data_IF_876471981530
#
_entry.id   IF_876471981530
#
_cell.length_a   1.000
_cell.length_b   1.000
_cell.length_c   1.000
_cell.angle_alpha   90.00
_cell.angle_beta   90.00
_cell.angle_gamma   90.00
#
_symmetry.space_group_name_H-M   'P 1'
#
loop_
_entity.id
_entity.type
_entity.pdbx_description
1 polymer ?
#
# COMPACT_ATOMS: atom_id res chain seq x y z
N UNK A 1 -5.05 -11.91 -0.99
CA UNK A 1 -5.97 -11.47 -0.01
C UNK A 1 -6.32 -12.83 1.39
N UNK A 2 -6.93 -13.24 0.41
CA UNK A 2 -7.63 -15.11 0.84
C UNK A 2 -6.29 -15.40 1.42
N UNK A 3 -5.25 -15.72 1.36
CA UNK A 3 -4.67 -16.11 1.35
C UNK A 3 -4.11 -16.17 2.89
N UNK A 4 -3.54 -14.62 2.52
CA UNK A 4 -3.18 -14.20 3.84
C UNK A 4 -4.47 -14.05 5.32
N UNK A 5 -5.47 -13.87 4.89
CA UNK A 5 -6.76 -13.71 5.77
C UNK A 5 -6.73 -14.96 6.29
N UNK A 6 -6.51 -16.47 5.58
CA UNK A 6 -6.20 -17.74 6.07
C UNK A 6 -5.24 -18.20 7.13
N UNK A 7 -4.14 -17.37 6.46
CA UNK A 7 -2.78 -17.63 6.81
C UNK A 7 -2.65 -17.25 8.59
N UNK A 8 -3.31 -15.64 8.67
CA UNK A 8 -3.25 -15.19 10.05
C UNK A 8 -4.70 -15.37 10.84
N UNK A 9 -5.61 -16.20 10.36
CA UNK A 9 -6.70 -16.64 10.88
C UNK A 9 -6.35 -17.72 12.08
N UNK A 10 -5.36 -18.44 11.39
CA UNK A 10 -4.85 -19.74 12.11
C UNK A 10 -3.63 -19.49 13.13
N UNK A 11 -3.57 -18.45 13.49
CA UNK A 11 -2.69 -17.92 14.46
C UNK A 11 -1.31 -17.90 13.64
N UNK A 12 -1.29 -17.73 12.44
CA UNK A 12 0.46 -17.44 11.76
C UNK A 12 1.51 -17.72 12.75
N UNK A 13 2.58 -16.85 12.56
CA UNK A 13 4.04 -17.20 13.80
C UNK A 13 3.92 -16.99 14.88
N UNK A 14 3.11 -16.41 15.35
CA UNK A 14 3.63 -15.91 16.69
C UNK A 14 1.82 -14.99 17.04
N UNK A 15 0.67 -15.68 16.54
CA UNK A 15 -1.25 -14.87 16.75
C UNK A 15 -0.75 -13.39 17.41
N UNK A 16 -0.14 -12.89 16.77
CA UNK A 16 -0.01 -11.01 16.92
C UNK A 16 -1.65 -10.54 15.77
N UNK A 17 -2.14 -9.46 16.77
CA UNK A 17 -2.79 -9.00 15.57
C UNK A 17 -2.61 -8.66 14.11
N UNK A 18 -3.18 -8.61 13.10
CA UNK A 18 -3.37 -8.67 12.03
C UNK A 18 -4.40 -7.78 11.31
N UNK A 19 -4.33 -6.97 10.96
CA UNK A 19 -5.77 -5.96 10.11
C UNK A 19 -5.06 -6.04 9.03
N UNK A 20 -6.00 -6.82 7.57
CA UNK A 20 -5.68 -6.68 6.17
C UNK A 20 -6.90 -5.86 5.46
N UNK A 21 -6.62 -5.10 5.25
CA UNK A 21 -7.24 -4.39 3.69
C UNK A 21 -6.76 -3.78 2.71
N UNK A 22 -7.45 -3.66 1.32
CA UNK A 22 -7.30 -3.19 0.33
C UNK A 22 -7.19 -1.82 0.02
N UNK A 23 -5.80 -1.55 -0.43
CA UNK A 23 -5.83 -0.16 -0.56
C UNK A 23 -4.76 -0.38 -2.03
N UNK A 24 -5.51 0.48 -3.20
CA UNK A 24 -4.69 1.03 -4.51
C UNK A 24 -3.83 2.02 -4.10
N UNK A 25 -2.55 2.39 -3.63
CA UNK A 25 -1.61 3.23 -3.78
C UNK A 25 -1.60 4.19 -4.58
N UNK A 26 -2.46 4.23 -5.84
CA UNK A 26 -2.76 5.80 -6.54
C UNK A 26 -3.71 6.58 -6.06
N UNK A 27 -4.94 5.84 -5.21
CA UNK A 27 -6.16 6.45 -5.39
C UNK A 27 -5.90 7.62 -3.62
N UNK A 28 -5.86 8.89 -3.60
CA UNK A 28 -5.57 9.54 -2.43
C UNK A 28 -6.64 9.31 -1.47
N UNK A 29 -7.51 9.50 -1.80
CA UNK A 29 -8.90 9.16 -1.08
C UNK A 29 -8.95 8.13 -0.40
N UNK A 30 -8.50 7.07 -0.96
CA UNK A 30 -8.74 5.44 -0.13
C UNK A 30 -7.33 5.38 1.01
N UNK A 31 -6.42 6.42 0.76
CA UNK A 31 -5.55 6.07 2.13
C UNK A 31 -6.02 6.98 2.92
N UNK A 32 -7.29 8.14 3.68
CA UNK A 32 -7.82 8.51 4.24
C UNK A 32 -8.53 7.53 5.33
N UNK A 33 -9.24 6.49 4.40
CA UNK A 33 -10.10 5.52 4.66
C UNK A 33 -9.00 4.55 5.18
N UNK A 34 -8.47 4.27 4.42
CA UNK A 34 -7.10 2.95 5.45
C UNK A 34 -6.51 3.57 6.70
N UNK A 35 -6.22 4.71 6.64
CA UNK A 35 -5.81 5.11 8.20
C UNK A 35 -6.60 5.22 8.78
N UNK A 36 -7.57 5.60 8.75
CA UNK A 36 -8.96 5.63 9.81
C UNK A 36 -9.53 3.96 10.21
N UNK A 37 -9.22 3.40 9.72
CA UNK A 37 -9.31 2.00 9.44
C UNK A 37 -8.38 1.53 10.36
N UNK A 38 -7.22 1.55 10.03
CA UNK A 38 -6.28 0.52 10.72
C UNK A 38 -5.97 0.91 12.47
N UNK A 39 -6.05 2.52 12.26
CA UNK A 39 -5.83 2.82 13.81
C UNK A 39 -7.10 3.00 14.33
N UNK A 40 -8.46 2.60 13.98
CA UNK A 40 -9.69 2.19 14.92
C UNK A 40 -9.07 0.35 15.03
N UNK A 41 -8.47 -0.12 14.43
CA UNK A 41 -8.81 -1.58 14.74
C UNK A 41 -6.96 -1.78 15.56
N UNK A 42 -6.22 -1.57 15.23
CA UNK A 42 -4.98 -1.79 15.76
C UNK A 42 -3.81 -0.72 16.45
N UNK A 43 -4.35 0.65 16.42
CA UNK A 43 -3.73 1.54 17.74
C UNK A 43 -3.26 2.65 16.22
N UNK A 44 -2.85 3.81 16.52
CA UNK A 44 -2.13 4.86 16.09
C UNK A 44 -0.72 4.14 14.81
N UNK A 45 -0.35 4.26 13.71
CA UNK A 45 0.14 3.86 12.70
C UNK A 45 1.66 4.39 13.38
N UNK A 46 2.91 3.56 13.91
CA UNK A 46 3.96 3.63 14.45
C UNK A 46 5.05 3.93 13.37
N UNK A 47 4.87 3.00 12.14
CA UNK A 47 5.75 2.99 11.39
C UNK A 47 4.90 2.69 10.02
N UNK A 48 5.55 3.13 9.01
CA UNK A 48 4.88 2.78 7.97
C UNK A 48 5.60 2.36 6.63
N UNK A 49 5.17 1.43 5.74
CA UNK A 49 6.22 1.14 4.73
C UNK A 49 5.49 1.13 3.42
N UNK A 50 6.18 1.97 2.48
CA UNK A 50 5.37 2.48 1.48
C UNK A 50 6.08 1.38 0.54
N UNK A 51 5.64 0.20 0.35
CA UNK A 51 6.69 -1.01 -0.38
C UNK A 51 6.02 -0.85 -1.70
N UNK A 52 5.13 -0.90 -2.02
CA UNK A 52 4.10 -1.11 -3.29
C UNK A 52 4.67 -0.27 -4.81
N UNK A 53 5.12 -1.35 -5.79
CA UNK A 53 5.72 -0.95 -6.89
C UNK A 53 5.90 -1.57 -8.22
N UNK A 54 5.73 -1.01 -9.00
CA UNK A 54 5.77 -1.87 -10.11
C UNK A 54 6.97 -1.13 -11.73
N UNK A 55 6.98 -2.14 -12.21
CA UNK A 55 8.44 -2.44 -12.88
C UNK A 55 7.59 -2.80 -14.38
N UNK A 56 7.64 -2.22 -15.66
CA UNK A 56 7.68 -2.51 -16.83
C UNK A 56 9.03 -3.11 -17.51
N UNK A 57 8.76 -4.50 -18.23
CA UNK A 57 9.80 -4.77 -18.74
C UNK A 57 10.28 -4.69 -20.00
N UNK A 58 10.30 -3.23 -20.62
CA UNK A 58 10.40 -2.80 -21.45
C UNK A 58 11.60 -1.82 -21.39
N UNK A 59 12.84 -1.75 -22.39
CA UNK A 59 13.93 -0.60 -22.16
C UNK A 59 12.84 0.63 -22.53
N UNK A 60 13.64 1.54 -21.46
CA UNK A 60 12.98 2.50 -21.25
C UNK A 60 12.64 3.75 -22.59
N UNK A 61 13.77 3.20 -23.68
CA UNK A 61 13.67 4.00 -24.43
C UNK A 61 12.59 3.67 -25.64
N UNK A 62 11.81 2.74 -25.33
CA UNK A 62 10.58 2.11 -25.49
C UNK A 62 9.63 1.78 -24.99
N UNK A 63 9.72 2.75 -23.50
CA UNK A 63 8.22 2.59 -22.89
C UNK A 63 7.07 3.76 -23.18
N UNK A 64 6.15 3.62 -23.27
CA UNK A 64 5.09 4.61 -23.66
C UNK A 64 4.91 5.34 -22.57
N UNK A 65 4.02 6.36 -22.62
CA UNK A 65 3.76 7.29 -21.36
C UNK A 65 3.06 6.55 -20.26
N UNK A 66 2.07 5.80 -21.11
CA UNK A 66 0.75 4.95 -20.05
C UNK A 66 2.03 4.07 -19.38
N UNK A 67 3.29 3.19 -19.68
CA UNK A 67 3.99 2.82 -19.05
C UNK A 67 4.82 3.60 -17.70
N UNK A 68 5.00 4.92 -18.33
CA UNK A 68 5.77 6.14 -17.22
C UNK A 68 4.45 6.51 -16.32
N UNK A 69 3.21 6.63 -16.87
CA UNK A 69 2.69 7.97 -15.93
C UNK A 69 2.04 5.99 -15.11
N UNK A 70 2.05 4.68 -15.26
CA UNK A 70 1.37 3.55 -14.53
C UNK A 70 2.70 3.58 -13.46
N UNK A 71 3.96 3.42 -13.85
CA UNK A 71 5.39 3.72 -13.02
C UNK A 71 4.91 4.89 -11.75
N UNK A 72 4.85 6.12 -12.59
CA UNK A 72 5.26 7.80 -11.31
C UNK A 72 3.65 7.53 -10.75
N UNK A 73 2.34 7.00 -11.16
CA UNK A 73 1.80 6.42 -10.12
C UNK A 73 1.79 6.19 -8.67
N UNK A 74 2.57 4.93 -9.31
CA UNK A 74 2.50 3.66 -8.13
C UNK A 74 3.81 3.56 -6.87
N UNK A 75 4.65 4.44 -7.98
CA UNK A 75 6.13 4.20 -7.57
C UNK A 75 6.61 5.60 -6.86
N UNK A 76 5.98 6.55 -7.06
CA UNK A 76 6.19 8.01 -6.27
C UNK A 76 5.21 8.51 -6.18
N UNK A 77 3.76 8.63 -6.66
CA UNK A 77 2.57 9.17 -6.43
C UNK A 77 1.98 8.78 -5.20
N UNK A 78 2.32 7.15 -4.85
CA UNK A 78 1.93 6.32 -3.79
C UNK A 78 2.69 6.40 -2.72
N UNK A 79 3.87 6.89 -2.62
CA UNK A 79 4.68 6.74 -1.61
C UNK A 79 4.19 8.49 -1.22
N UNK A 80 4.17 9.48 -2.20
CA UNK A 80 3.40 10.84 -1.74
C UNK A 80 2.42 10.86 -0.96
N UNK A 81 1.59 9.89 -1.03
CA UNK A 81 0.02 9.86 -0.47
C UNK A 81 0.37 9.17 0.95
N UNK A 82 1.35 8.06 0.96
CA UNK A 82 1.49 7.96 2.08
C UNK A 82 2.20 8.68 3.16
N UNK A 83 3.32 9.74 2.73
CA UNK A 83 3.76 10.36 3.63
C UNK A 83 2.74 11.64 3.88
N UNK A 84 1.89 12.18 2.55
CA UNK A 84 0.72 13.40 3.36
C UNK A 84 0.08 12.75 3.72
N UNK A 85 -0.60 11.60 4.21
CA UNK A 85 -1.37 11.17 4.93
C UNK A 85 -1.11 10.51 6.76
N UNK A 86 0.17 10.17 6.69
CA UNK A 86 0.96 9.57 7.96
C UNK A 86 1.91 10.58 8.75
N UNK A 87 2.56 11.15 7.90
CA UNK A 87 3.40 11.68 8.45
C UNK A 87 2.53 13.45 8.76
N UNK A 88 2.38 13.51 9.67
CA UNK A 88 1.77 15.34 9.76
C UNK A 88 1.98 15.49 11.55
#
# INVERSE_FOLDING_TARGET
MDEAREYFSTGGREKLPVHILHLDVTDHEAYAVAADEVESVLGPVQLLFNTAGVSARVPADNATYDDWDWHLQVNLYGVINGIQTFVR
#
